data_IF_432123008891
#
_entry.id   IF_432123008891
#
_cell.length_a   1.000
_cell.length_b   1.000
_cell.length_c   1.000
_cell.angle_alpha   90.00
_cell.angle_beta   90.00
_cell.angle_gamma   90.00
#
_symmetry.space_group_name_H-M   'P 1'
#
loop_
_entity.id
_entity.type
_entity.pdbx_description
1 polymer ?
#
# COMPACT_ATOMS: atom_id res chain seq x y z
N UNK A 1 17.77 13.18 -28.88
CA UNK A 1 16.37 12.91 -28.48
C UNK A 1 15.54 11.31 -29.00
N UNK A 2 15.22 10.57 -29.18
CA UNK A 2 14.52 9.48 -29.41
C UNK A 2 13.01 9.77 -29.41
N UNK A 3 12.16 9.59 -30.87
CA UNK A 3 11.19 9.66 -30.68
C UNK A 3 10.02 9.51 -29.97
N UNK A 4 10.18 8.70 -29.32
CA UNK A 4 9.64 8.26 -28.41
C UNK A 4 9.88 8.81 -27.20
N UNK A 5 11.43 9.38 -26.44
CA UNK A 5 11.23 10.03 -25.69
C UNK A 5 11.01 11.80 -26.04
N UNK A 6 10.84 11.98 -26.98
CA UNK A 6 9.79 13.08 -27.42
C UNK A 6 8.54 13.17 -27.24
N UNK A 7 7.73 12.13 -27.40
CA UNK A 7 6.29 11.86 -27.18
C UNK A 7 6.15 11.95 -25.77
N UNK A 8 6.95 11.13 -24.68
CA UNK A 8 6.65 11.05 -23.67
C UNK A 8 6.67 12.65 -23.04
N UNK A 9 7.93 13.04 -23.11
CA UNK A 9 8.26 14.62 -22.94
C UNK A 9 6.93 15.39 -23.29
N UNK A 10 6.48 15.63 -24.19
CA UNK A 10 5.21 16.38 -24.93
C UNK A 10 4.13 15.67 -23.76
N UNK A 11 3.85 14.52 -23.77
CA UNK A 11 2.77 14.54 -23.02
C UNK A 11 2.57 14.99 -21.37
N UNK A 12 3.57 14.40 -21.15
CA UNK A 12 3.96 15.38 -19.81
C UNK A 12 4.18 16.64 -19.47
N UNK A 13 4.23 17.32 -20.76
CA UNK A 13 4.25 19.18 -20.42
C UNK A 13 2.58 19.30 -21.09
N UNK A 14 2.15 18.82 -21.19
CA UNK A 14 0.77 18.94 -22.14
C UNK A 14 0.01 17.98 -20.68
N UNK A 15 0.01 17.39 -19.38
CA UNK A 15 0.10 17.35 -18.16
C UNK A 15 -0.26 18.15 -17.43
N UNK A 16 1.09 18.97 -17.53
CA UNK A 16 1.22 19.68 -16.40
C UNK A 16 0.83 21.26 -16.88
N UNK A 17 0.37 21.38 -17.79
CA UNK A 17 -0.15 22.78 -18.24
C UNK A 17 -1.49 22.54 -17.84
N UNK A 18 -2.17 21.19 -18.36
CA UNK A 18 -3.52 21.35 -18.13
C UNK A 18 -3.68 21.09 -16.45
N UNK A 19 -3.00 20.47 -15.45
CA UNK A 19 -2.95 20.81 -14.21
C UNK A 19 -2.69 22.15 -13.98
N UNK A 20 -1.75 22.88 -14.18
CA UNK A 20 -1.84 24.37 -13.77
C UNK A 20 -2.82 25.36 -14.29
N UNK A 21 -3.34 25.06 -15.87
CA UNK A 21 -4.33 25.55 -16.29
C UNK A 21 -5.61 25.19 -15.29
N UNK A 22 -5.76 23.85 -14.81
CA UNK A 22 -7.18 24.03 -13.72
C UNK A 22 -6.86 24.55 -11.96
N UNK A 23 -5.68 24.42 -11.91
CA UNK A 23 -5.45 24.94 -10.94
C UNK A 23 -6.07 26.76 -10.69
N UNK A 24 -5.66 27.58 -11.88
CA UNK A 24 -5.45 28.85 -11.74
C UNK A 24 -7.49 28.94 -12.08
N UNK A 25 -8.06 28.42 -13.02
CA UNK A 25 -8.97 28.56 -13.75
C UNK A 25 -10.50 28.04 -13.07
N UNK A 26 -10.40 26.66 -11.97
CA UNK A 26 -11.06 26.12 -11.57
C UNK A 26 -11.27 26.34 -10.11
N UNK A 27 -12.07 27.02 -10.08
CA UNK A 27 -12.66 27.28 -8.30
C UNK A 27 -13.15 26.26 -7.60
N UNK A 28 -12.67 25.68 -6.51
CA UNK A 28 -12.88 24.78 -5.58
C UNK A 28 -14.70 24.93 -5.63
N UNK A 29 -15.06 23.89 -5.54
CA UNK A 29 -16.62 23.02 -5.12
C UNK A 29 -16.79 22.79 -3.73
N UNK A 30 -17.53 23.60 -2.73
CA UNK A 30 -17.32 23.25 -1.37
C UNK A 30 -18.51 21.87 -1.53
N UNK A 31 -18.50 21.07 -0.85
CA UNK A 31 -19.26 20.02 -0.44
C UNK A 31 -18.99 20.13 1.16
N UNK A 32 -20.11 19.74 1.42
CA UNK A 32 -20.28 19.76 3.11
C UNK A 32 -20.94 18.37 3.40
N UNK A 33 -19.82 17.77 4.38
CA UNK A 33 -19.61 16.03 4.38
C UNK A 33 -20.32 16.45 6.20
N UNK A 34 -22.05 15.72 6.06
CA UNK A 34 -22.32 15.46 7.12
C UNK A 34 -22.35 14.29 7.54
N UNK A 35 -21.69 14.36 8.52
CA UNK A 35 -21.53 12.98 10.01
C UNK A 35 -22.48 13.10 11.10
N UNK A 36 -23.38 12.11 11.03
CA UNK A 36 -24.47 11.93 11.98
C UNK A 36 -23.20 11.48 13.24
N UNK A 37 -23.39 11.78 14.13
CA UNK A 37 -22.75 11.79 15.53
C UNK A 37 -23.78 10.69 16.41
N UNK A 38 -23.09 9.55 16.97
CA UNK A 38 -23.47 9.19 18.32
C UNK A 38 -23.40 9.95 19.64
N UNK A 39 -24.24 10.45 19.58
CA UNK A 39 -24.03 11.32 20.88
C UNK A 39 -25.03 10.89 21.69
N UNK A 40 -24.14 11.79 23.78
CA UNK A 40 -25.17 10.84 24.77
C UNK A 40 -25.51 12.03 25.22
N UNK A 41 -26.30 12.58 26.52
CA UNK A 41 -26.54 13.75 27.01
C UNK A 41 -26.30 13.17 28.57
N UNK A 42 -25.34 14.22 29.36
CA UNK A 42 -24.86 14.28 30.91
C UNK A 42 -25.47 15.47 31.34
N UNK A 43 -25.06 15.72 32.35
CA UNK A 43 -25.27 17.15 33.59
C UNK A 43 -24.17 18.00 32.99
N UNK A 44 -23.57 18.11 32.35
CA UNK A 44 -22.47 18.68 31.67
C UNK A 44 -22.87 19.23 30.34
N UNK A 45 -23.78 18.66 29.37
CA UNK A 45 -23.77 18.98 28.20
C UNK A 45 -24.17 17.33 27.35
N UNK A 46 -24.66 17.83 25.73
CA UNK A 46 -24.32 16.90 24.82
C UNK A 46 -22.67 16.50 24.42
N UNK A 47 -22.20 15.41 24.43
CA UNK A 47 -21.12 14.85 24.05
C UNK A 47 -21.20 13.91 22.68
N UNK A 48 -20.03 13.33 21.92
CA UNK A 48 -19.72 12.03 21.75
C UNK A 48 -18.51 12.19 22.76
N UNK A 49 -18.29 10.23 21.60
CA UNK A 49 -17.10 9.83 22.44
C UNK A 49 -16.14 10.00 20.94
N UNK A 50 -15.00 10.47 21.32
CA UNK A 50 -13.58 10.42 20.34
C UNK A 50 -12.46 10.20 21.29
N UNK A 51 -12.24 9.23 20.58
CA UNK A 51 -10.74 8.50 21.15
C UNK A 51 -10.54 8.01 22.76
N UNK A 52 -12.10 7.45 23.25
CA UNK A 52 -11.96 7.42 24.35
C UNK A 52 -12.34 8.67 25.63
N UNK A 53 -11.82 10.33 24.55
CA UNK A 53 -12.20 10.89 25.42
C UNK A 53 -14.13 11.33 25.34
N UNK A 54 -14.67 12.30 25.92
CA UNK A 54 -16.03 13.01 25.89
C UNK A 54 -15.76 14.55 25.47
N UNK A 55 -16.54 14.70 23.98
CA UNK A 55 -16.17 15.83 23.14
C UNK A 55 -17.50 16.26 23.07
N UNK A 56 -17.20 17.08 24.61
CA UNK A 56 -18.49 18.26 24.44
C UNK A 56 -18.92 19.32 22.92
N UNK A 57 -19.96 19.48 22.50
CA UNK A 57 -19.91 20.42 21.58
C UNK A 57 -21.50 21.27 22.03
N UNK A 58 -21.18 22.28 21.14
CA UNK A 58 -22.71 23.22 21.20
C UNK A 58 -23.34 23.18 19.96
N UNK A 59 -24.35 22.17 19.54
CA UNK A 59 -24.87 22.28 18.20
C UNK A 59 -26.03 23.39 18.52
N UNK A 60 -26.20 23.84 16.72
CA UNK A 60 -27.21 25.16 16.70
C UNK A 60 -28.50 24.12 15.84
N UNK A 61 -29.22 24.56 15.85
CA UNK A 61 -30.82 24.37 14.93
C UNK A 61 -30.30 24.24 13.73
N UNK A 62 -30.30 23.00 12.96
CA UNK A 62 -29.69 22.88 11.47
C UNK A 62 -30.20 24.03 10.78
N UNK A 63 -31.57 24.46 10.34
CA UNK A 63 -32.10 25.54 10.21
C UNK A 63 -31.33 27.02 10.37
N UNK A 64 -30.65 26.82 11.40
CA UNK A 64 -29.93 28.47 11.65
C UNK A 64 -28.26 28.16 11.19
N UNK A 65 -27.84 26.78 10.71
CA UNK A 65 -26.50 26.51 10.26
C UNK A 65 -26.43 27.38 9.06
N UNK A 66 -25.20 28.18 9.40
CA UNK A 66 -24.27 28.02 7.93
C UNK A 66 -24.01 27.24 6.71
N UNK A 67 -23.56 26.05 7.36
CA UNK A 67 -23.07 25.09 6.47
C UNK A 67 -24.41 24.09 6.33
N UNK A 68 -25.46 24.29 6.20
CA UNK A 68 -26.83 23.98 5.65
C UNK A 68 -26.82 23.30 4.83
N UNK A 69 -27.10 22.08 3.86
CA UNK A 69 -27.03 21.66 3.06
C UNK A 69 -28.29 22.06 1.99
N UNK A 70 -29.33 22.43 2.79
CA UNK A 70 -30.89 22.68 2.27
C UNK A 70 -30.33 24.62 2.00
N UNK A 71 -29.49 25.07 2.40
CA UNK A 71 -29.36 26.55 1.92
C UNK A 71 -27.52 26.49 1.10
N UNK A 72 -26.90 25.23 0.83
CA UNK A 72 -25.72 25.61 -0.16
C UNK A 72 -26.13 26.49 -0.73
N UNK A 73 -24.73 27.55 -0.81
CA UNK A 73 -24.43 28.77 -1.30
C UNK A 73 -24.45 28.29 -3.06
N UNK A 74 -24.75 28.83 -3.66
CA UNK A 74 -24.81 28.80 -4.97
C UNK A 74 -23.14 29.09 -5.50
N UNK A 75 -22.46 27.61 -5.87
CA UNK A 75 -21.17 27.56 -6.44
C UNK A 75 -20.75 28.76 -6.34
N UNK A 76 -19.65 28.47 -5.93
CA UNK A 76 -18.15 29.65 -5.60
C UNK A 76 -17.77 30.46 -4.54
N UNK A 77 -18.79 30.59 -3.55
CA UNK A 77 -18.76 31.36 -2.71
C UNK A 77 -17.74 30.44 -1.39
N UNK A 78 -16.46 31.03 -1.00
CA UNK A 78 -15.68 30.14 0.26
C UNK A 78 -16.64 30.39 1.62
N UNK A 79 -17.10 28.84 1.94
CA UNK A 79 -17.82 28.93 3.20
C UNK A 79 -16.73 30.06 4.49
N UNK A 80 -17.41 30.75 5.47
CA UNK A 80 -16.60 31.30 6.18
C UNK A 80 -16.57 30.59 7.29
N UNK A 81 -17.20 29.55 7.48
CA UNK A 81 -17.05 28.34 8.93
C UNK A 81 -16.71 27.21 8.13
N UNK A 82 -15.70 26.79 8.48
CA UNK A 82 -15.46 25.18 7.91
C UNK A 82 -15.96 23.63 8.24
N UNK A 83 -16.40 24.15 10.13
CA UNK A 83 -16.79 23.03 10.53
C UNK A 83 -18.25 23.67 11.59
N UNK A 84 -19.24 22.95 11.30
CA UNK A 84 -20.30 23.00 12.42
C UNK A 84 -21.18 22.23 13.32
N UNK A 85 -21.41 22.05 14.32
CA UNK A 85 -22.38 21.10 14.96
C UNK A 85 -23.58 21.44 14.83
N UNK A 86 -24.95 20.70 14.11
CA UNK A 86 -26.20 20.68 14.33
C UNK A 86 -26.71 20.00 15.10
N UNK A 87 -28.32 20.09 15.60
CA UNK A 87 -29.33 19.16 15.63
C UNK A 87 -30.28 19.36 14.88
N UNK A 88 -30.73 18.04 14.44
CA UNK A 88 -32.14 18.04 13.62
C UNK A 88 -32.59 17.74 15.01
N UNK A 89 -33.95 18.45 15.07
CA UNK A 89 -35.44 18.15 16.08
C UNK A 89 -36.69 18.06 15.38
N UNK A 90 -36.47 17.70 14.15
CA UNK A 90 -37.70 16.76 12.90
C UNK A 90 -38.14 15.87 13.39
N UNK A 91 -37.54 14.70 14.22
CA UNK A 91 -37.92 13.41 14.26
C UNK A 91 -38.55 13.17 15.63
N UNK A 92 -38.44 12.07 15.81
CA UNK A 92 -39.09 11.47 17.06
C UNK A 92 -38.51 11.81 18.35
N UNK A 93 -36.78 11.74 18.32
CA UNK A 93 -35.47 11.81 18.95
C UNK A 93 -34.30 12.81 17.99
N UNK A 94 -33.97 13.63 18.39
CA UNK A 94 -33.12 14.98 18.26
C UNK A 94 -31.82 14.19 17.84
N UNK A 95 -31.50 14.66 16.36
CA UNK A 95 -30.12 13.83 15.79
C UNK A 95 -28.79 14.89 15.44
N UNK A 96 -27.58 14.62 15.90
CA UNK A 96 -26.75 15.70 15.89
C UNK A 96 -25.94 15.13 14.90
N UNK A 97 -25.53 16.11 14.62
CA UNK A 97 -24.39 16.07 12.72
C UNK A 97 -23.39 17.00 13.26
N UNK A 98 -22.25 16.39 12.77
CA UNK A 98 -21.51 17.63 11.93
C UNK A 98 -21.17 17.92 11.37
N UNK A 99 -20.96 19.00 10.35
CA UNK A 99 -20.98 19.19 9.60
C UNK A 99 -19.37 20.24 8.85
N UNK A 100 -19.09 19.36 7.92
CA UNK A 100 -17.67 19.82 7.74
C UNK A 100 -17.77 20.58 6.10
N UNK A 101 -16.93 21.44 6.07
CA UNK A 101 -16.88 22.21 4.49
C UNK A 101 -15.66 21.53 4.10
N UNK A 102 -15.12 21.07 2.77
CA UNK A 102 -14.43 20.50 2.24
C UNK A 102 -14.29 20.98 0.90
N UNK A 103 -13.18 21.41 0.30
CA UNK A 103 -13.17 21.67 -1.01
C UNK A 103 -12.74 20.64 -2.03
N UNK A 104 -13.37 20.40 -2.98
CA UNK A 104 -13.47 19.15 -3.99
C UNK A 104 -13.42 19.96 -5.38
N UNK A 105 -12.23 19.45 -6.58
CA UNK A 105 -12.29 19.58 -7.70
C UNK A 105 -13.12 18.88 -8.40
N UNK A 106 -13.95 18.28 -8.35
CA UNK A 106 -15.03 17.63 -9.02
C UNK A 106 -14.00 16.18 -9.53
N UNK A 107 -14.35 16.44 -10.88
CA UNK A 107 -13.59 15.76 -11.95
C UNK A 107 -12.10 15.40 -11.64
N UNK A 108 -11.33 16.99 -11.61
CA UNK A 108 -10.28 17.07 -11.60
C UNK A 108 -9.40 16.96 -10.79
N UNK A 109 -10.24 16.65 -9.31
CA UNK A 109 -9.50 15.67 -8.26
C UNK A 109 -9.23 14.22 -8.48
N UNK A 110 -9.31 13.71 -10.11
CA UNK A 110 -8.58 12.46 -10.22
C UNK A 110 -7.56 12.82 -11.31
N UNK A 111 -7.17 14.42 -11.82
CA UNK A 111 -6.17 14.51 -12.59
C UNK A 111 -5.22 13.78 -12.33
N UNK A 112 -4.77 13.66 -11.02
CA UNK A 112 -2.83 13.88 -10.30
C UNK A 112 -2.63 12.07 -10.55
N UNK A 113 -3.91 11.69 -10.56
CA UNK A 113 -3.92 10.07 -10.37
C UNK A 113 -3.88 9.46 -11.64
N UNK A 114 -4.82 10.15 -12.48
CA UNK A 114 -4.84 9.86 -13.72
C UNK A 114 -3.43 10.09 -14.46
N UNK A 115 -3.07 11.45 -14.62
CA UNK A 115 -1.67 11.42 -14.78
C UNK A 115 -0.56 10.29 -14.29
N UNK A 116 -0.24 10.09 -12.92
CA UNK A 116 0.55 9.18 -12.95
C UNK A 116 0.00 7.93 -13.21
N UNK A 117 -0.81 7.51 -13.32
CA UNK A 117 -1.17 5.73 -14.18
C UNK A 117 -0.69 6.21 -15.94
N UNK A 118 -1.26 7.23 -16.33
CA UNK A 118 -1.17 7.64 -18.00
C UNK A 118 0.79 7.44 -18.37
N UNK A 119 1.10 8.39 -17.42
CA UNK A 119 2.56 8.75 -17.29
C UNK A 119 3.20 7.01 -16.94
N UNK A 120 2.81 6.36 -15.87
CA UNK A 120 3.45 4.77 -15.54
C UNK A 120 3.60 4.17 -17.31
N UNK A 121 1.83 4.12 -17.49
CA UNK A 121 1.93 3.52 -18.70
C UNK A 121 3.14 3.91 -20.10
N UNK A 122 3.13 4.55 -20.24
CA UNK A 122 3.79 5.64 -21.34
C UNK A 122 5.12 5.38 -21.09
N UNK A 123 5.36 5.71 -19.72
CA UNK A 123 7.19 5.86 -19.50
C UNK A 123 7.12 4.59 -19.49
N UNK A 124 6.88 3.68 -19.11
CA UNK A 124 7.10 2.31 -17.73
C UNK A 124 7.98 2.70 -16.72
N UNK A 125 8.29 3.45 -16.22
CA UNK A 125 8.88 4.18 -15.24
C UNK A 125 7.68 4.82 -14.30
N UNK A 126 7.92 3.79 -13.19
CA UNK A 126 6.48 4.72 -11.73
C UNK A 126 7.08 5.10 -10.89
N UNK A 127 8.60 5.77 -10.90
CA UNK A 127 9.08 6.48 -9.83
C UNK A 127 8.99 8.03 -10.51
N UNK A 128 8.81 7.98 -11.86
CA UNK A 128 8.78 9.61 -12.62
C UNK A 128 7.84 9.72 -12.71
N UNK A 129 6.44 8.98 -13.17
CA UNK A 129 5.16 9.13 -13.24
C UNK A 129 4.66 9.59 -12.00
N UNK A 130 4.77 8.59 -10.82
CA UNK A 130 4.16 9.52 -9.42
C UNK A 130 4.73 10.72 -8.89
N UNK A 131 6.02 10.96 -9.40
CA UNK A 131 6.46 12.45 -9.01
C UNK A 131 5.76 13.53 -10.20
N UNK A 132 5.68 12.68 -11.15
CA UNK A 132 4.44 13.64 -12.41
C UNK A 132 3.24 13.68 -11.62
N UNK A 133 2.74 12.56 -10.91
CA UNK A 133 1.42 12.95 -10.21
C UNK A 133 1.05 13.88 -9.14
N UNK A 134 2.62 13.57 -8.42
CA UNK A 134 2.03 14.88 -6.94
C UNK A 134 2.35 16.05 -7.39
N UNK A 135 2.87 16.43 -8.78
CA UNK A 135 3.24 18.34 -8.97
C UNK A 135 1.85 18.38 -9.74
N UNK A 136 1.04 17.42 -10.44
CA UNK A 136 -0.06 18.11 -11.06
C UNK A 136 -1.01 18.36 -9.81
N UNK A 137 -0.99 16.97 -8.82
CA UNK A 137 -1.76 17.49 -7.87
C UNK A 137 -1.74 19.01 -6.60
N UNK A 138 -0.03 19.14 -7.06
CA UNK A 138 0.37 20.57 -6.08
C UNK A 138 -0.27 21.70 -6.84
N UNK A 139 -0.36 21.19 -8.18
CA UNK A 139 -0.50 22.39 -9.19
C UNK A 139 -1.89 22.63 -9.84
N UNK A 140 -2.87 21.74 -8.95
CA UNK A 140 -4.32 21.90 -9.23
C UNK A 140 -4.91 22.41 -8.14
N UNK A 141 -4.05 22.12 -6.58
CA UNK A 141 -4.16 22.63 -5.40
C UNK A 141 -3.48 24.26 -5.54
N UNK A 142 -2.62 24.76 -6.29
CA UNK A 142 -2.35 26.05 -6.30
C UNK A 142 -1.07 26.31 -5.37
N UNK A 143 -0.31 25.13 -5.15
CA UNK A 143 0.91 25.02 -4.40
C UNK A 143 2.03 24.91 -5.21
N UNK A 144 2.86 26.05 -4.99
CA UNK A 144 4.09 26.16 -6.23
C UNK A 144 5.44 25.66 -5.84
N UNK A 145 5.70 26.09 -4.49
CA UNK A 145 6.42 25.56 -3.44
C UNK A 145 6.73 23.93 -3.18
N UNK A 146 6.27 22.85 -3.76
CA UNK A 146 6.65 21.57 -4.22
C UNK A 146 7.53 20.93 -3.38
N UNK A 147 8.68 22.20 -2.15
CA UNK A 147 9.19 21.36 -1.36
C UNK A 147 8.85 21.65 -0.33
N UNK A 148 8.87 23.02 -0.24
CA UNK A 148 8.40 23.64 0.69
C UNK A 148 6.40 22.77 1.38
N UNK A 149 5.76 22.84 0.31
CA UNK A 149 4.23 23.01 0.84
C UNK A 149 3.58 21.06 0.76
N UNK A 150 4.36 20.68 0.01
CA UNK A 150 4.32 19.38 -0.34
C UNK A 150 5.65 18.47 0.32
N UNK A 151 6.23 18.21 -0.36
CA UNK A 151 7.23 17.59 0.08
C UNK A 151 7.73 17.12 1.50
N UNK A 152 8.27 18.25 1.95
CA UNK A 152 8.85 18.13 3.30
C UNK A 152 7.42 17.82 4.20
N UNK A 153 6.76 18.34 4.38
CA UNK A 153 5.10 18.32 5.11
C UNK A 153 4.90 16.78 5.21
N UNK A 154 4.90 16.01 4.04
CA UNK A 154 4.28 14.84 4.07
C UNK A 154 6.02 13.42 4.13
N UNK A 155 7.09 14.07 3.39
CA UNK A 155 8.24 13.00 3.67
C UNK A 155 8.94 13.35 4.98
N UNK A 156 9.13 14.62 5.24
CA UNK A 156 10.13 15.36 6.55
C UNK A 156 9.59 14.85 7.31
N UNK A 157 8.14 14.01 8.39
CA UNK A 157 8.05 13.78 9.25
C UNK A 157 8.86 13.23 10.11
N UNK A 158 9.65 13.77 11.36
CA UNK A 158 10.41 12.52 11.90
C UNK A 158 10.28 11.25 12.42
N UNK A 159 8.64 10.94 12.49
CA UNK A 159 7.81 9.74 12.73
C UNK A 159 8.09 8.94 11.13
N UNK A 160 7.45 9.46 10.40
CA UNK A 160 7.61 8.92 9.23
C UNK A 160 9.11 8.65 8.08
N UNK A 161 9.92 9.21 8.35
CA UNK A 161 10.99 9.03 8.02
C UNK A 161 11.82 8.67 9.08
N UNK A 162 11.67 8.51 10.38
CA UNK A 162 12.50 7.58 11.27
C UNK A 162 12.06 6.01 11.23
N UNK A 163 10.85 5.73 11.13
CA UNK A 163 10.55 4.23 11.17
C UNK A 163 10.91 3.94 9.43
N UNK A 164 10.65 4.57 8.72
CA UNK A 164 11.36 3.74 7.10
C UNK A 164 12.79 3.81 6.87
N UNK A 165 13.15 4.70 7.09
CA UNK A 165 15.25 4.47 7.36
C UNK A 165 14.78 3.12 8.06
N UNK A 166 14.55 3.86 9.64
CA UNK A 166 15.33 2.34 10.31
C UNK A 166 15.05 1.01 9.56
N UNK A 167 13.56 0.59 8.95
CA UNK A 167 13.09 -0.29 8.54
C UNK A 167 13.85 -0.71 7.82
N UNK A 168 14.66 0.38 6.58
CA UNK A 168 14.76 0.02 5.39
C UNK A 168 16.35 -0.63 5.29
N UNK A 169 17.20 0.29 6.41
CA UNK A 169 17.93 0.33 7.23
C UNK A 169 18.63 -1.46 7.53
N UNK A 170 17.66 -1.56 8.41
CA UNK A 170 17.63 -3.00 9.22
C UNK A 170 17.59 -4.34 8.81
N UNK A 171 16.61 -4.21 7.29
CA UNK A 171 16.67 -4.86 6.29
C UNK A 171 17.48 -5.06 5.17
N UNK A 172 18.55 -3.69 4.86
CA UNK A 172 19.71 -4.06 4.33
C UNK A 172 20.97 -4.54 4.97
N UNK A 173 20.90 -4.46 5.98
CA UNK A 173 21.66 -5.15 6.89
C UNK A 173 21.40 -6.52 6.85
N UNK A 174 20.23 -7.07 7.15
CA UNK A 174 19.80 -8.62 7.36
C UNK A 174 20.22 -9.23 5.98
N UNK A 175 20.50 -8.19 4.71
CA UNK A 175 19.93 -9.36 3.60
C UNK A 175 21.69 -9.29 3.32
N UNK A 176 22.20 -8.16 4.09
CA UNK A 176 23.57 -8.40 3.70
C UNK A 176 24.65 -9.47 4.16
N UNK A 177 24.07 -9.87 5.93
CA UNK A 177 24.91 -10.64 6.39
C UNK A 177 24.08 -12.31 5.43
N UNK A 178 22.92 -12.30 5.19
CA UNK A 178 22.59 -13.76 4.48
C UNK A 178 23.16 -14.08 2.84
N UNK A 179 23.55 -12.47 2.51
CA UNK A 179 24.31 -13.04 1.08
C UNK A 179 25.68 -13.36 1.48
N UNK A 180 26.21 -12.69 2.38
CA UNK A 180 27.97 -13.36 3.16
C UNK A 180 27.68 -14.58 4.07
N UNK A 181 26.90 -14.95 4.45
CA UNK A 181 26.47 -16.37 4.53
C UNK A 181 26.24 -17.65 4.04
N UNK A 182 25.35 -17.37 3.15
CA UNK A 182 24.82 -18.13 1.89
C UNK A 182 23.71 -18.57 2.49
N UNK A 183 22.89 -18.65 3.70
CA UNK A 183 21.81 -18.71 4.44
C UNK A 183 20.58 -19.00 3.27
N UNK A 184 20.46 -17.94 2.22
CA UNK A 184 19.45 -18.24 1.41
C UNK A 184 19.73 -19.57 0.40
N UNK A 185 21.40 -19.96 0.14
CA UNK A 185 21.65 -21.09 -0.39
C UNK A 185 21.28 -22.16 0.29
N UNK A 186 21.75 -22.10 1.96
CA UNK A 186 21.22 -23.28 2.63
C UNK A 186 19.90 -23.61 2.20
N UNK A 187 18.93 -22.85 2.59
CA UNK A 187 17.58 -22.81 2.49
C UNK A 187 17.51 -23.85 1.39
N UNK A 188 17.52 -23.20 0.07
CA UNK A 188 17.21 -23.47 -1.42
C UNK A 188 18.16 -25.36 -1.30
N UNK A 189 19.28 -25.40 -1.28
CA UNK A 189 20.00 -26.86 -1.09
C UNK A 189 18.92 -27.48 -0.15
N UNK A 190 18.58 -27.63 0.90
CA UNK A 190 17.46 -28.17 1.93
C UNK A 190 16.17 -28.32 1.33
N UNK A 191 15.59 -27.30 0.73
CA UNK A 191 14.61 -27.59 0.01
C UNK A 191 14.52 -28.38 -1.10
N UNK A 192 15.68 -28.50 -2.25
CA UNK A 192 16.09 -29.22 -3.25
C UNK A 192 16.19 -30.87 -2.65
N UNK A 193 16.66 -31.45 -1.53
CA UNK A 193 17.10 -32.50 -1.17
C UNK A 193 15.67 -32.92 -0.87
N UNK A 194 14.84 -32.23 0.15
CA UNK A 194 13.50 -32.82 0.71
C UNK A 194 12.22 -32.62 0.00
N UNK A 195 11.93 -31.42 -0.80
CA UNK A 195 10.72 -31.09 -0.75
C UNK A 195 10.40 -30.66 -2.51
N UNK A 196 11.40 -30.34 -3.25
CA UNK A 196 11.77 -29.90 -4.47
C UNK A 196 11.59 -31.07 -5.11
N UNK A 197 10.83 -31.90 -6.20
CA UNK A 197 11.08 -32.53 -7.91
C UNK A 197 11.07 -32.16 -8.96
N UNK A 198 10.35 -30.93 -9.03
CA UNK A 198 10.34 -30.23 -9.86
C UNK A 198 9.71 -28.96 -9.95
N UNK A 199 9.17 -28.36 -11.34
CA UNK A 199 8.87 -26.68 -11.01
C UNK A 199 7.77 -26.24 -10.34
N UNK A 200 6.65 -27.43 -10.64
CA UNK A 200 5.14 -27.09 -9.63
C UNK A 200 6.00 -27.06 -8.15
N UNK A 201 6.51 -27.89 -7.72
CA UNK A 201 7.16 -28.15 -6.31
C UNK A 201 8.14 -26.86 -5.89
N UNK A 202 9.00 -26.52 -6.49
CA UNK A 202 9.81 -25.31 -6.35
C UNK A 202 8.69 -23.99 -6.61
N UNK A 203 8.02 -23.51 -7.32
CA UNK A 203 6.78 -22.48 -6.98
C UNK A 203 5.92 -22.98 -6.09
N UNK A 204 5.69 -23.66 -5.54
CA UNK A 204 4.54 -23.61 -4.43
C UNK A 204 5.94 -23.73 -3.14
N UNK A 205 7.08 -23.74 -3.00
CA UNK A 205 7.82 -23.06 -1.91
C UNK A 205 7.69 -21.99 -1.88
N UNK A 206 8.10 -21.17 -3.32
CA UNK A 206 8.11 -19.63 -3.45
C UNK A 206 6.51 -19.04 -2.66
N UNK A 207 5.56 -20.05 -3.54
CA UNK A 207 4.19 -19.03 -2.61
C UNK A 207 4.15 -19.13 -1.39
N UNK A 208 4.41 -20.60 -0.78
CA UNK A 208 3.82 -20.68 0.48
C UNK A 208 5.28 -20.08 1.57
N UNK A 209 6.29 -19.69 1.29
CA UNK A 209 6.85 -18.92 1.78
C UNK A 209 6.91 -17.65 1.54
N UNK A 210 5.95 -16.75 0.29
CA UNK A 210 5.95 -15.88 0.25
C UNK A 210 4.68 -15.87 1.37
N UNK A 211 3.57 -16.16 1.75
CA UNK A 211 2.16 -16.71 2.82
C UNK A 211 2.72 -16.48 4.02
N UNK A 212 4.11 -17.29 4.64
CA UNK A 212 4.15 -17.41 6.07
C UNK A 212 5.43 -16.56 5.88
N UNK A 213 5.71 -15.30 5.06
CA UNK A 213 6.51 -14.20 5.75
C UNK A 213 5.49 -12.58 6.21
N UNK A 214 4.29 -12.96 5.06
CA UNK A 214 3.09 -11.82 5.04
C UNK A 214 2.92 -10.41 5.65
N UNK A 215 4.78 -9.99 5.80
CA UNK A 215 4.76 -8.50 6.05
C UNK A 215 4.45 -7.82 5.56
N UNK A 216 4.29 -8.17 3.91
CA UNK A 216 3.73 -7.28 2.71
C UNK A 216 4.96 -6.46 2.05
N UNK A 217 4.67 -5.57 1.10
CA UNK A 217 5.66 -4.50 0.11
C UNK A 217 6.77 -5.15 -0.18
N UNK A 218 7.48 -4.38 -0.05
CA UNK A 218 9.10 -4.61 -0.53
C UNK A 218 10.00 -5.12 0.23
N UNK A 219 9.66 -5.33 1.04
CA UNK A 219 10.53 -6.12 1.92
C UNK A 219 10.31 -8.00 1.63
N UNK A 220 8.92 -8.39 1.87
CA UNK A 220 8.72 -9.43 1.42
C UNK A 220 8.89 -9.93 -0.10
N UNK A 221 8.84 -9.09 -1.01
CA UNK A 221 9.09 -9.21 -2.15
C UNK A 221 10.24 -9.72 -2.26
N UNK A 222 11.63 -8.22 -1.62
CA UNK A 222 13.07 -8.83 -2.19
C UNK A 222 13.52 -10.26 -1.13
N UNK A 223 13.12 -9.96 0.19
CA UNK A 223 13.76 -10.70 1.33
C UNK A 223 13.01 -12.12 0.12
N UNK A 224 11.45 -12.66 0.06
CA UNK A 224 11.24 -14.16 -0.21
C UNK A 224 11.74 -14.24 -2.00
N UNK A 225 12.05 -13.12 -2.80
CA UNK A 225 12.35 -13.38 -3.83
C UNK A 225 14.29 -13.29 -4.14
N UNK A 226 14.97 -13.40 -3.18
CA UNK A 226 16.07 -13.12 -3.10
C UNK A 226 16.24 -15.30 -2.51
N UNK A 227 15.90 -15.19 -1.94
CA UNK A 227 15.77 -16.37 -1.17
C UNK A 227 15.19 -17.82 -2.04
N UNK A 228 14.21 -17.67 -2.67
CA UNK A 228 13.60 -18.69 -3.59
C UNK A 228 14.04 -18.58 -5.01
N UNK A 229 15.16 -17.63 -5.12
CA UNK A 229 15.71 -17.51 -6.80
C UNK A 229 16.21 -18.82 -7.10
N UNK A 230 17.68 -18.75 -6.59
CA UNK A 230 18.74 -20.33 -6.45
C UNK A 230 17.65 -21.56 -6.91
N UNK A 231 16.74 -21.80 -5.71
CA UNK A 231 16.28 -22.57 -5.83
C UNK A 231 15.07 -22.85 -7.52
N UNK A 232 14.01 -21.52 -7.71
CA UNK A 232 13.84 -21.52 -8.97
C UNK A 232 14.80 -21.40 -10.20
N UNK A 233 15.74 -21.05 -10.43
CA UNK A 233 16.55 -21.15 -11.43
C UNK A 233 17.03 -22.10 -11.61
N UNK A 234 17.23 -23.38 -10.73
CA UNK A 234 17.50 -24.89 -10.81
C UNK A 234 16.48 -25.69 -11.16
N UNK A 235 15.34 -24.97 -10.84
CA UNK A 235 14.34 -25.99 -11.75
C UNK A 235 13.93 -24.95 -13.17
N UNK A 236 14.22 -24.46 -13.74
CA UNK A 236 14.21 -23.84 -14.87
C UNK A 236 13.29 -22.96 -14.47
N UNK A 237 12.62 -22.37 -13.15
CA UNK A 237 11.39 -21.30 -13.93
C UNK A 237 11.72 -20.05 -13.80
N UNK A 238 11.14 -19.20 -14.81
CA UNK A 238 11.91 -18.24 -15.50
C UNK A 238 11.20 -17.05 -14.44
N UNK A 239 12.09 -16.12 -14.60
CA UNK A 239 12.14 -14.79 -13.52
C UNK A 239 10.79 -14.06 -13.64
N UNK A 240 10.18 -13.68 -14.84
CA UNK A 240 8.56 -13.16 -14.75
C UNK A 240 7.83 -14.28 -13.64
N UNK A 241 7.82 -15.62 -14.11
CA UNK A 241 6.81 -16.74 -13.22
C UNK A 241 7.60 -15.99 -11.48
N UNK A 242 8.32 -16.66 -11.17
CA UNK A 242 8.75 -15.85 -9.82
C UNK A 242 9.10 -14.54 -9.77
N UNK A 243 8.65 -13.73 -10.12
CA UNK A 243 8.34 -12.33 -10.17
C UNK A 243 7.04 -11.97 -9.50
N UNK A 244 6.20 -12.63 -10.49
CA UNK A 244 4.79 -12.61 -10.42
C UNK A 244 4.00 -13.84 -9.09
N UNK A 245 4.64 -14.58 -8.85
CA UNK A 245 4.62 -15.59 -7.24
C UNK A 245 5.07 -14.79 -6.30
N UNK A 246 6.17 -13.61 -6.27
CA UNK A 246 6.64 -13.37 -5.18
C UNK A 246 5.56 -11.91 -4.88
N UNK A 247 5.54 -11.27 -6.05
CA UNK A 247 4.60 -9.92 -5.91
C UNK A 247 3.32 -10.53 -5.31
N UNK A 248 2.83 -11.40 -5.89
CA UNK A 248 1.25 -11.54 -5.17
C UNK A 248 0.80 -12.29 -4.08
N UNK A 249 2.34 -12.67 -3.43
CA UNK A 249 2.26 -13.48 -2.32
C UNK A 249 2.71 -12.29 -1.39
N UNK A 250 2.99 -10.97 -1.83
CA UNK A 250 3.59 -10.04 -1.33
C UNK A 250 2.35 -9.16 -0.38
N UNK A 251 2.46 -8.13 -0.82
CA UNK A 251 1.13 -6.84 -0.48
C UNK A 251 -0.55 -7.64 -0.60
N UNK A 252 -0.91 -8.51 -0.96
CA UNK A 252 -2.59 -9.15 -1.15
C UNK A 252 -2.05 -10.38 0.41
N UNK A 253 -1.22 -10.61 0.73
CA UNK A 253 -1.48 -11.80 2.10
C UNK A 253 -1.08 -10.84 3.43
N UNK A 254 -0.81 -9.73 3.16
CA UNK A 254 -0.60 -9.00 4.11
C UNK A 254 -1.70 -8.75 4.26
N UNK A 255 -2.63 -7.96 3.45
CA UNK A 255 -3.80 -7.30 3.82
C UNK A 255 -4.93 -8.96 4.10
N UNK A 256 -4.21 -10.13 4.15
CA UNK A 256 -5.26 -11.34 4.76
C UNK A 256 -4.84 -11.59 6.04
N UNK A 257 -3.08 -11.60 6.19
CA UNK A 257 -2.45 -12.14 7.69
C UNK A 257 -2.34 -10.90 8.45
N UNK A 258 -2.87 -10.35 9.05
CA UNK A 258 -2.99 -9.28 9.72
C UNK A 258 -2.53 -8.70 10.84
N UNK A 259 -1.37 -9.72 10.82
CA UNK A 259 -0.55 -9.48 11.97
C UNK A 259 1.04 -8.95 11.58
N UNK A 260 0.84 -7.32 10.98
CA UNK A 260 1.83 -6.56 10.28
C UNK A 260 1.36 -5.28 10.52
N UNK A 261 1.79 -4.45 9.75
CA UNK A 261 1.17 -2.94 10.30
C UNK A 261 -0.06 -2.28 9.37
N UNK A 262 -0.51 -3.39 8.40
CA UNK A 262 -1.46 -2.55 7.70
C UNK A 262 -2.79 -2.49 8.38
N UNK A 263 -3.17 -3.25 9.63
CA UNK A 263 -4.61 -2.73 9.90
C UNK A 263 -4.13 -1.53 10.68
N UNK A 264 -2.88 -1.61 11.12
CA UNK A 264 -2.49 0.20 11.58
C UNK A 264 -2.48 1.08 10.86
N UNK A 265 -2.24 1.36 9.59
CA UNK A 265 -2.21 1.61 8.05
C UNK A 265 -3.81 1.92 7.90
N UNK A 266 -4.33 1.20 7.66
CA UNK A 266 -6.10 0.65 7.45
C UNK A 266 -6.87 1.90 8.77
N UNK A 267 -6.85 1.61 9.32
CA UNK A 267 -7.64 1.81 10.71
C UNK A 267 -7.09 3.67 10.57
N UNK A 268 -6.51 4.51 10.21
CA UNK A 268 -6.12 5.71 10.00
C UNK A 268 -6.95 6.24 8.76
N UNK A 269 -7.26 5.79 7.86
CA UNK A 269 -8.01 6.00 6.62
C UNK A 269 -9.62 5.85 6.91
N UNK A 270 -9.91 5.04 7.74
CA UNK A 270 -11.37 5.19 8.04
C UNK A 270 -12.08 5.23 9.45
N UNK A 271 -11.16 6.43 9.80
CA UNK A 271 -11.43 7.18 10.78
C UNK A 271 -13.00 8.45 10.46
N UNK A 272 -13.91 7.86 10.93
CA UNK A 272 -15.08 8.91 10.56
C UNK A 272 -15.47 9.34 12.20
N UNK A 273 -15.37 10.82 12.46
CA UNK A 273 -16.06 11.85 13.71
C UNK A 273 -17.05 11.67 13.93
N UNK A 274 -17.60 11.07 15.05
CA UNK A 274 -18.46 10.57 15.86
C UNK A 274 -19.07 9.51 15.08
N UNK A 275 -18.78 8.52 14.73
CA UNK A 275 -19.22 7.02 14.11
C UNK A 275 -18.80 6.40 15.71
N UNK A 276 -20.02 5.91 16.60
CA UNK A 276 -19.24 5.45 17.38
C UNK A 276 -18.45 3.77 17.64
N UNK A 277 -19.05 3.49 16.50
CA UNK A 277 -18.22 1.87 16.22
C UNK A 277 -16.84 2.37 15.41
N UNK A 278 -16.67 3.50 15.05
CA UNK A 278 -15.41 3.99 14.60
C UNK A 278 -14.31 4.54 15.63
N UNK A 279 -14.64 4.86 16.81
CA UNK A 279 -14.33 6.14 17.76
C UNK A 279 -12.86 6.02 18.13
N UNK A 280 -12.66 5.09 18.38
CA UNK A 280 -11.38 4.12 19.00
C UNK A 280 -10.67 3.74 17.93
N UNK A 281 -9.16 3.36 17.89
CA UNK A 281 -7.98 3.24 17.06
C UNK A 281 -8.20 1.26 17.35
N UNK A 282 -8.99 0.70 18.21
CA UNK A 282 -8.77 -0.74 18.67
C UNK A 282 -10.83 -1.07 17.90
N UNK A 283 -11.35 0.03 17.66
CA UNK A 283 -13.08 -0.13 17.26
C UNK A 283 -12.47 -0.51 15.43
N UNK A 284 -11.56 0.65 15.13
CA UNK A 284 -11.30 0.38 13.34
C UNK A 284 -10.71 -0.70 13.19
N UNK A 285 -9.43 -1.03 14.40
CA UNK A 285 -8.57 -1.92 14.23
C UNK A 285 -9.77 -3.46 13.83
N UNK A 286 -10.57 -3.63 14.91
CA UNK A 286 -11.82 -4.85 14.97
C UNK A 286 -12.51 -4.93 13.34
N UNK A 287 -13.05 -3.44 13.22
CA UNK A 287 -13.26 -3.49 12.13
C UNK A 287 -12.49 -3.97 10.78
N UNK A 288 -11.46 -3.69 10.63
CA UNK A 288 -10.31 -4.01 9.54
C UNK A 288 -10.37 -5.62 9.74
N UNK A 289 -10.36 -6.09 10.34
CA UNK A 289 -10.51 -7.68 11.07
C UNK A 289 -11.94 -8.48 10.27
N UNK A 290 -12.91 -7.69 10.74
CA UNK A 290 -14.31 -8.02 9.85
C UNK A 290 -14.29 -7.82 8.48
N UNK A 291 -13.19 -6.69 8.23
CA UNK A 291 -13.53 -6.73 7.11
C UNK A 291 -12.43 -7.48 5.27
N UNK A 292 -11.60 -7.94 6.66
CA UNK A 292 -10.78 -9.66 5.71
C UNK A 292 -11.16 -10.38 4.80
N UNK A 293 -12.92 -10.67 4.96
CA UNK A 293 -13.95 -11.69 4.08
C UNK A 293 -13.96 -11.37 2.93
N UNK A 294 -13.97 -9.57 2.86
CA UNK A 294 -14.37 -9.35 1.48
C UNK A 294 -13.24 -8.95 0.70
N UNK A 295 -11.87 -8.62 0.89
CA UNK A 295 -10.83 -8.33 0.49
C UNK A 295 -10.88 -9.30 -0.63
N UNK A 296 -11.43 -9.68 -1.92
CA UNK A 296 -12.07 -10.28 -2.76
C UNK A 296 -10.14 -10.07 -3.84
N UNK A 297 -9.95 -8.86 -4.12
CA UNK A 297 -8.48 -9.03 -4.79
C UNK A 297 -7.68 -9.79 -4.30
N UNK A 298 -7.04 -9.34 -2.93
CA UNK A 298 -6.04 -10.34 -1.82
C UNK A 298 -6.25 -11.53 -1.88
N UNK A 299 -7.67 -12.29 -2.27
CA UNK A 299 -7.98 -13.42 -1.82
C UNK A 299 -8.18 -14.08 -3.43
N UNK A 300 -8.33 -13.32 -4.17
CA UNK A 300 -7.97 -13.84 -6.06
C UNK A 300 -6.85 -13.76 -6.24
N UNK A 301 -5.49 -13.65 -6.05
CA UNK A 301 -4.12 -13.02 -6.07
C UNK A 301 -3.52 -14.26 -5.85
N UNK A 302 -4.04 -14.25 -4.70
CA UNK A 302 -3.02 -15.61 -3.42
C UNK A 302 -3.52 -16.72 -4.10
N UNK A 303 -4.72 -17.32 -4.30
CA UNK A 303 -4.86 -17.89 -4.92
C UNK A 303 -4.74 -18.11 -6.52
N UNK A 304 -5.01 -17.37 -7.33
CA UNK A 304 -4.69 -17.09 -8.78
C UNK A 304 -2.69 -17.65 -8.94
N UNK A 305 -2.36 -17.37 -7.70
CA UNK A 305 -1.33 -17.35 -8.05
C UNK A 305 -0.77 -18.51 -7.34
N UNK A 306 -1.53 -19.19 -6.46
CA UNK A 306 -1.38 -20.75 -6.36
C UNK A 306 -1.89 -21.52 -7.09
N UNK A 307 -2.78 -21.35 -7.82
CA UNK A 307 -3.20 -22.01 -9.41
C UNK A 307 -2.27 -22.00 -10.24
N UNK A 308 -1.32 -20.68 -10.55
CA UNK A 308 -0.29 -21.19 -11.41
C UNK A 308 0.87 -21.27 -10.68
N UNK A 309 1.33 -22.13 -9.60
CA UNK A 309 2.18 -22.52 -8.39
C UNK A 309 2.14 -24.28 -9.11
N UNK A 310 0.84 -24.06 -8.99
CA UNK A 310 0.45 -25.73 -9.48
C UNK A 310 0.34 -25.97 -10.43
N UNK A 311 0.56 -25.05 -11.66
CA UNK A 311 0.03 -25.36 -13.12
C UNK A 311 -1.48 -25.49 -13.60
N UNK A 312 -2.24 -24.76 -13.25
CA UNK A 312 -3.37 -25.09 -13.25
C UNK A 312 -3.72 -23.16 -13.20
N UNK A 313 -3.67 -22.37 -13.68
CA UNK A 313 -3.58 -20.88 -13.80
C UNK A 313 -5.45 -20.70 -15.18
N UNK A 314 -6.51 -20.06 -14.30
CA UNK A 314 -7.39 -19.96 -14.80
C UNK A 314 -7.13 -19.23 -16.02
N UNK A 315 -6.34 -17.92 -15.96
CA UNK A 315 -6.29 -17.24 -17.15
C UNK A 315 -4.84 -17.49 -17.24
N UNK A 316 -3.77 -17.13 -18.40
CA UNK A 316 -2.65 -17.72 -18.47
C UNK A 316 -2.19 -16.31 -19.24
N UNK A 317 -1.64 -15.03 -19.50
CA UNK A 317 -1.54 -14.19 -20.77
C UNK A 317 -0.33 -14.73 -21.76
N UNK A 318 -0.71 -14.50 -22.78
CA UNK A 318 0.31 -15.43 -23.82
C UNK A 318 2.19 -15.05 -23.55
N UNK A 319 2.22 -13.89 -23.12
CA UNK A 319 3.88 -13.21 -22.50
C UNK A 319 4.09 -14.22 -21.64
N UNK A 320 3.37 -14.72 -20.10
CA UNK A 320 3.60 -16.08 -19.40
C UNK A 320 4.01 -17.25 -19.89
N UNK A 321 3.23 -17.27 -20.99
CA UNK A 321 3.44 -18.50 -21.73
C UNK A 321 4.42 -18.97 -22.06
N UNK A 322 4.29 -17.93 -23.33
CA UNK A 322 6.09 -17.67 -23.49
C UNK A 322 7.29 -17.44 -23.15
N UNK A 323 7.24 -16.89 -21.98
CA UNK A 323 8.26 -16.76 -20.89
C UNK A 323 8.55 -18.92 -20.38
N UNK A 324 7.08 -19.07 -19.65
CA UNK A 324 7.40 -20.70 -19.10
C UNK A 324 8.09 -21.06 -20.22
N UNK A 325 7.41 -20.77 -21.43
CA UNK A 325 8.16 -22.37 -22.07
C UNK A 325 9.61 -21.93 -22.58
N UNK A 326 10.13 -20.98 -22.88
CA UNK A 326 11.28 -20.52 -23.22
C UNK A 326 12.17 -21.05 -21.84
N UNK A 327 11.99 -20.37 -20.91
CA UNK A 327 12.83 -21.27 -19.78
C UNK A 327 12.78 -22.88 -19.44
N UNK A 328 11.63 -23.70 -19.74
CA UNK A 328 11.35 -25.05 -19.70
C UNK A 328 12.23 -25.36 -20.91
N UNK A 329 12.20 -25.22 -22.00
CA UNK A 329 13.06 -25.56 -23.28
C UNK A 329 14.02 -25.15 -23.54
N UNK A 330 15.25 -24.18 -23.46
CA UNK A 330 16.05 -23.65 -23.64
C UNK A 330 17.00 -23.74 -22.17
N UNK A 331 16.53 -22.89 -21.17
CA UNK A 331 16.80 -22.22 -19.65
C UNK A 331 17.12 -21.34 -19.64
N UNK A 332 16.76 -20.40 -20.51
CA UNK A 332 17.11 -19.29 -20.55
C UNK A 332 15.76 -18.33 -19.78
N UNK A 333 16.57 -18.19 -18.36
CA UNK A 333 15.51 -17.65 -17.44
C UNK A 333 14.86 -16.29 -17.28
N UNK A 334 15.67 -15.36 -18.33
CA UNK A 334 15.28 -13.76 -18.28
C UNK A 334 14.73 -13.51 -19.56
N UNK A 335 14.11 -12.44 -20.29
CA UNK A 335 13.69 -12.27 -21.14
C UNK A 335 15.01 -11.59 -22.31
N UNK A 336 14.88 -12.11 -23.56
CA UNK A 336 15.99 -11.29 -24.02
C UNK A 336 15.77 -9.61 -24.05
N UNK A 337 17.08 -9.46 -23.69
CA UNK A 337 17.48 -7.93 -23.30
C UNK A 337 16.79 -7.22 -22.02
N UNK A 338 16.32 -8.35 -21.20
CA UNK A 338 15.99 -7.84 -19.64
C UNK A 338 17.73 -7.44 -19.00
N UNK A 339 16.73 -6.25 -18.05
CA UNK A 339 17.82 -5.49 -17.28
C UNK A 339 17.27 -6.05 -15.57
N UNK A 340 18.06 -6.36 -15.33
CA UNK A 340 17.03 -7.21 -13.82
C UNK A 340 17.57 -5.91 -12.76
N UNK A 341 16.34 -5.30 -11.87
CA UNK A 341 16.36 -4.47 -11.37
C UNK A 341 17.36 -4.79 -9.77
N UNK A 342 17.74 -6.07 -9.62
CA UNK A 342 18.08 -6.29 -7.91
C UNK A 342 19.79 -6.45 -8.43
N UNK A 343 19.98 -5.73 -6.95
CA UNK A 343 22.06 -5.16 -6.78
C UNK A 343 22.35 -6.96 -6.92
N UNK A 344 23.09 -7.24 -7.75
CA UNK A 344 24.35 -8.12 -7.82
C UNK A 344 24.65 -8.93 -6.38
N UNK A 345 25.32 -8.08 -5.46
CA UNK A 345 25.46 -8.47 -4.35
C UNK A 345 24.87 -9.15 -3.24
N UNK A 346 23.11 -8.92 -3.71
CA UNK A 346 21.68 -9.69 -3.12
C UNK A 346 21.69 -11.03 -3.51
N UNK A 347 22.34 -10.98 -4.73
CA UNK A 347 22.30 -12.46 -5.88
C UNK A 347 23.32 -13.41 -6.00
N UNK A 348 24.64 -12.97 -5.41
CA UNK A 348 25.72 -13.88 -5.15
C UNK A 348 25.82 -13.88 -3.88
N UNK A 349 26.33 -14.94 -3.71
CA UNK A 349 26.70 -15.43 -2.15
C UNK A 349 28.03 -15.65 -2.08
N UNK A 350 28.44 -14.87 -0.97
CA UNK A 350 29.90 -14.26 -1.29
C UNK A 350 30.21 -14.89 0.09
N UNK A 351 30.35 -16.03 0.54
CA UNK A 351 30.65 -17.36 1.26
C UNK A 351 32.01 -17.30 1.81
N UNK A 352 32.63 -16.90 3.06
CA UNK A 352 34.13 -17.13 2.92
C UNK A 352 34.21 -18.69 3.12
N UNK A 353 35.81 -19.27 2.57
CA UNK A 353 35.51 -20.56 2.50
C UNK A 353 36.06 -21.74 3.32
N UNK A 354 36.41 -20.92 4.89
CA UNK A 354 35.93 -21.39 6.04
C UNK A 354 34.78 -21.33 6.71
N UNK A 355 33.77 -21.01 5.60
CA UNK A 355 32.23 -21.11 6.26
C UNK A 355 31.48 -21.89 6.05
N UNK A 356 30.54 -22.88 6.40
CA UNK A 356 29.42 -23.78 6.71
C UNK A 356 28.24 -23.18 6.59
N UNK A 357 27.56 -22.38 5.34
CA UNK A 357 25.89 -22.08 5.39
C UNK A 357 24.89 -22.93 6.46
N UNK A 358 24.37 -22.60 7.10
CA UNK A 358 23.57 -23.08 8.11
C UNK A 358 22.46 -22.54 7.18
N UNK A 359 21.09 -23.19 7.47
CA UNK A 359 19.98 -23.39 7.40
C UNK A 359 19.65 -22.14 8.38
N UNK A 360 19.49 -22.31 9.79
CA UNK A 360 18.96 -21.65 11.11
C UNK A 360 19.62 -20.31 10.52
N UNK A 361 20.22 -19.83 10.26
CA UNK A 361 20.46 -18.29 9.82
C UNK A 361 19.56 -17.76 8.91
N UNK A 362 18.50 -18.95 8.14
CA UNK A 362 17.70 -18.44 7.28
C UNK A 362 16.35 -18.28 8.78
N UNK A 363 16.30 -18.97 9.39
CA UNK A 363 15.23 -19.41 9.80
C UNK A 363 14.79 -18.60 11.23
N UNK A 364 16.06 -18.47 11.92
CA UNK A 364 16.32 -17.95 13.37
C UNK A 364 15.66 -16.38 13.46
N UNK A 365 16.30 -15.42 12.56
CA UNK A 365 16.01 -13.97 11.71
C UNK A 365 14.61 -14.33 11.56
N UNK A 366 13.88 -14.95 10.64
CA UNK A 366 12.36 -14.79 10.16
C UNK A 366 11.59 -15.48 11.47
N UNK A 367 11.78 -16.27 12.47
CA UNK A 367 11.12 -16.82 13.37
C UNK A 367 11.16 -16.22 14.20
N UNK A 368 12.33 -15.39 14.77
CA UNK A 368 12.17 -13.57 15.60
C UNK A 368 11.30 -12.72 14.96
N UNK A 369 11.39 -12.32 13.72
CA UNK A 369 10.47 -11.48 13.25
C UNK A 369 9.44 -11.56 13.76
N UNK A 370 8.86 -13.05 13.33
CA UNK A 370 7.20 -13.36 13.01
C UNK A 370 7.08 -13.57 14.32
N UNK A 371 7.57 -14.43 15.51
CA UNK A 371 7.54 -14.45 16.72
C UNK A 371 7.53 -13.02 17.99
N UNK A 372 8.52 -12.23 17.37
CA UNK A 372 8.22 -10.64 17.93
C UNK A 372 6.82 -9.84 16.98
N UNK A 373 6.24 -10.10 16.28
CA UNK A 373 5.05 -9.32 15.54
C UNK A 373 3.97 -10.06 16.15
N UNK A 374 4.01 -11.37 16.27
CA UNK A 374 2.44 -12.29 17.12
C UNK A 374 2.70 -11.78 18.56
N UNK A 375 3.68 -12.13 19.18
CA UNK A 375 3.77 -11.65 20.55
C UNK A 375 3.40 -10.36 20.76
N UNK A 376 4.05 -9.31 20.58
CA UNK A 376 3.73 -8.18 20.72
C UNK A 376 2.30 -7.71 20.34
N UNK A 377 1.48 -8.12 18.99
CA UNK A 377 0.38 -7.90 19.48
C UNK A 377 -0.54 -8.59 20.19
N UNK A 378 -0.10 -9.74 20.66
CA UNK A 378 -0.87 -10.61 21.49
C UNK A 378 -1.03 -10.10 23.11
N UNK A 379 -0.04 -9.45 23.43
CA UNK A 379 0.67 -8.62 24.33
C UNK A 379 -0.32 -7.50 24.37
N UNK A 380 -0.11 -6.66 23.50
CA UNK A 380 -0.08 -4.95 23.40
C UNK A 380 -1.35 -4.84 22.48
N UNK A 381 -2.18 -5.87 21.50
CA UNK A 381 -3.28 -4.92 21.10
C UNK A 381 -2.95 -4.88 19.55
N UNK A 382 -1.47 -4.19 19.27
CA UNK A 382 -1.23 -3.72 18.01
C UNK A 382 0.06 -4.15 17.94
#
# INVERSE_FOLDING_TARGET
MTLARLRTFVIFVVAMALAAVVGVTVSPTWTINQVRLDTQTDAAGTYYVLEGDRVYFHAIPIADAELNPARLPETGTTPSVTEQFVVDESGEEPAFYQLVAQPHWGWWSLLPAVVAVLLCWVTKEPITALLGGIIAGALVLGQYDLTGDVLIPELGTAKVAGILILYLWLLGGLMGVWSRTGAAQAFAELMTRHVVRGPRTAKLVAWSLGVIFFQGGTVSTVLVGTTVKPLADKERISHEELAYVVDSTASPIASQLAFNAWPGYVQAFIFVAGVSFLATETDRISFFFSSVPFCFYAIFAILGTFLLSVERPPFLGRQMREAMERARSTGELDAPGAEPLSAKELQASNVPENYKPNVLEFFLPLAALIGIAITTFVIHGS
#
